data_IF_028139439502
#
_entry.id   IF_028139439502
#
_cell.length_a   1.000
_cell.length_b   1.000
_cell.length_c   1.000
_cell.angle_alpha   90.00
_cell.angle_beta   90.00
_cell.angle_gamma   90.00
#
_symmetry.space_group_name_H-M   'P 1'
#
loop_
_entity.id
_entity.type
_entity.pdbx_description
1 polymer ?
#
# COMPACT_ATOMS: atom_id res chain seq x y z
N UNK A 1 -30.27 -1.05 -2.63
CA UNK A 1 -29.54 -1.16 -1.74
C UNK A 1 -29.54 -0.04 -0.58
N UNK A 2 -30.36 -0.74 0.66
CA UNK A 2 -29.99 -0.22 1.95
C UNK A 2 -28.74 -0.36 3.01
N UNK A 3 -28.01 1.22 3.23
CA UNK A 3 -27.03 0.99 4.33
C UNK A 3 -27.81 0.55 5.64
N UNK A 4 -27.29 0.25 6.55
CA UNK A 4 -27.79 1.00 8.21
C UNK A 4 -26.70 0.33 8.93
N UNK A 5 -25.84 1.40 9.36
CA UNK A 5 -24.67 1.21 10.56
C UNK A 5 -25.25 1.53 11.74
N UNK A 6 -24.69 0.73 12.99
CA UNK A 6 -24.90 1.18 14.40
C UNK A 6 -23.67 1.21 15.41
N UNK A 7 -23.26 1.91 16.05
CA UNK A 7 -22.10 2.21 16.66
C UNK A 7 -22.71 0.92 18.30
N UNK A 8 -21.84 0.11 17.95
CA UNK A 8 -21.91 -0.78 19.44
C UNK A 8 -20.41 -0.43 20.01
N UNK A 9 -20.59 -0.24 21.28
CA UNK A 9 -19.16 -0.03 22.05
C UNK A 9 -18.96 -1.08 23.46
N UNK A 10 -20.31 -2.65 22.85
CA UNK A 10 -19.79 -3.73 23.56
C UNK A 10 -18.94 -4.74 22.75
N UNK A 11 -18.82 -5.02 21.22
CA UNK A 11 -17.71 -5.53 20.59
C UNK A 11 -16.47 -5.12 21.37
N UNK A 12 -16.28 -6.58 20.90
CA UNK A 12 -14.25 -6.57 21.19
C UNK A 12 -13.71 -6.54 19.70
N UNK A 13 -14.46 -6.28 18.75
CA UNK A 13 -13.66 -6.42 17.27
C UNK A 13 -14.70 -5.79 16.78
N UNK A 14 -14.41 -4.86 15.43
CA UNK A 14 -15.18 -4.15 14.50
C UNK A 14 -15.69 -5.14 13.30
N UNK A 15 -17.05 -4.92 13.05
CA UNK A 15 -17.31 -6.62 12.15
C UNK A 15 -18.63 -5.69 11.18
N UNK A 16 -18.30 -6.29 10.01
CA UNK A 16 -19.50 -6.01 8.91
C UNK A 16 -20.22 -7.27 8.20
N UNK A 17 -21.60 -7.44 8.78
CA UNK A 17 -22.13 -8.30 7.96
C UNK A 17 -23.05 -7.72 7.06
N UNK A 18 -23.01 -8.89 5.93
CA UNK A 18 -23.39 -8.41 4.37
C UNK A 18 -24.44 -9.58 4.10
N UNK A 19 -25.69 -9.43 3.86
CA UNK A 19 -26.61 -10.07 3.43
C UNK A 19 -27.49 -9.45 1.80
N UNK A 20 -26.96 -10.66 1.41
CA UNK A 20 -27.59 -10.01 -0.14
C UNK A 20 -28.31 -11.40 -0.87
N UNK A 21 -28.86 -10.89 -2.14
CA UNK A 21 -30.07 -12.18 -2.78
C UNK A 21 -28.75 -12.10 -3.80
N UNK A 22 -28.05 -11.75 -4.75
CA UNK A 22 -27.39 -11.76 -5.56
C UNK A 22 -26.44 -11.40 -5.52
N UNK A 23 -24.47 -11.70 -5.78
CA UNK A 23 -23.63 -11.38 -6.36
C UNK A 23 -23.42 -9.80 -6.84
N UNK A 24 -23.55 -8.74 -6.61
CA UNK A 24 -23.11 -7.73 -7.75
C UNK A 24 -22.13 -7.01 -7.75
N UNK A 25 -21.62 -6.45 -8.56
CA UNK A 25 -20.63 -5.81 -8.80
C UNK A 25 -20.21 -4.94 -7.19
N UNK A 26 -21.39 -4.10 -6.80
CA UNK A 26 -21.00 -3.72 -5.49
C UNK A 26 -20.70 -4.47 -4.23
N UNK A 27 -21.50 -5.20 -4.60
CA UNK A 27 -21.26 -6.62 -3.32
C UNK A 27 -19.97 -7.33 -3.03
N UNK A 28 -19.33 -7.82 -4.35
CA UNK A 28 -17.63 -7.52 -4.86
C UNK A 28 -17.05 -6.73 -4.13
N UNK A 29 -17.43 -5.34 -4.47
CA UNK A 29 -16.57 -4.23 -4.03
C UNK A 29 -16.75 -4.29 -2.41
N UNK A 30 -17.44 -4.43 -1.65
CA UNK A 30 -17.20 -4.72 -0.25
C UNK A 30 -16.47 -5.84 0.02
N UNK A 31 -16.33 -7.11 -0.35
CA UNK A 31 -15.50 -7.82 -0.24
C UNK A 31 -14.59 -7.52 -0.45
N UNK A 32 -14.17 -7.06 -1.74
CA UNK A 32 -12.72 -6.64 -1.54
C UNK A 32 -11.87 -5.67 -0.80
N UNK A 33 -12.86 -4.58 -0.06
CA UNK A 33 -12.29 -3.69 0.69
C UNK A 33 -12.09 -4.40 2.29
N UNK A 34 -12.81 -5.31 3.09
CA UNK A 34 -13.23 -6.26 3.75
C UNK A 34 -11.76 -6.97 3.72
N UNK A 35 -11.29 -8.14 3.02
CA UNK A 35 -10.30 -8.65 2.90
C UNK A 35 -9.33 -7.84 2.55
N UNK A 36 -8.93 -6.48 2.41
CA UNK A 36 -7.52 -5.93 1.90
C UNK A 36 -7.57 -5.60 3.21
N UNK A 37 -8.31 -5.21 4.37
CA UNK A 37 -7.67 -4.95 5.53
C UNK A 37 -7.69 -6.11 6.66
N UNK A 38 -7.29 -7.38 5.83
CA UNK A 38 -6.75 -8.37 6.61
C UNK A 38 -5.21 -8.43 6.13
N UNK A 39 -4.94 -8.25 4.96
CA UNK A 39 -3.58 -8.34 4.68
C UNK A 39 -2.31 -7.97 5.23
N UNK A 40 -1.73 -8.93 5.30
CA UNK A 40 -0.55 -8.97 6.10
C UNK A 40 0.66 -9.73 5.72
N UNK A 41 1.98 -8.95 5.78
CA UNK A 41 3.19 -9.71 5.40
C UNK A 41 3.95 -10.67 6.61
N UNK A 42 4.48 -11.14 6.38
CA UNK A 42 5.31 -11.88 7.30
C UNK A 42 6.72 -11.60 7.67
N UNK A 43 7.70 -10.67 7.93
CA UNK A 43 8.44 -9.87 8.03
C UNK A 43 9.13 -10.46 9.22
N UNK A 44 10.56 -10.03 9.15
CA UNK A 44 11.35 -10.50 10.43
C UNK A 44 12.40 -8.88 10.52
N UNK A 45 12.41 -9.11 11.95
CA UNK A 45 13.34 -8.30 12.75
C UNK A 45 14.13 -8.50 13.98
N UNK A 46 15.15 -8.47 14.49
CA UNK A 46 15.91 -9.11 15.31
C UNK A 46 15.22 -10.45 16.08
N UNK A 47 15.36 -11.11 14.82
CA UNK A 47 15.49 -12.91 15.10
C UNK A 47 13.82 -13.39 15.35
N UNK A 48 13.28 -12.30 15.35
CA UNK A 48 11.67 -12.75 15.67
C UNK A 48 11.11 -12.13 14.34
N UNK A 49 9.77 -13.14 14.08
CA UNK A 49 8.86 -12.87 12.99
C UNK A 49 7.63 -12.16 13.24
N UNK A 50 7.33 -10.67 12.77
CA UNK A 50 6.49 -10.17 12.90
C UNK A 50 5.13 -9.76 11.67
N UNK A 51 3.99 -9.81 11.80
CA UNK A 51 2.88 -9.52 11.04
C UNK A 51 2.70 -7.85 11.21
N UNK A 52 3.23 -7.64 9.90
CA UNK A 52 3.25 -6.33 9.40
C UNK A 52 1.74 -6.30 8.34
N UNK A 53 0.96 -5.50 8.50
CA UNK A 53 -0.09 -5.06 8.08
C UNK A 53 0.25 -4.39 6.86
N UNK A 54 0.25 -4.58 5.47
CA UNK A 54 0.76 -4.00 4.38
C UNK A 54 -0.03 -2.61 4.29
N UNK A 55 -1.30 -2.07 4.74
CA UNK A 55 -1.99 -0.63 4.77
C UNK A 55 -0.26 0.18 5.63
N UNK A 56 0.30 -0.44 6.57
CA UNK A 56 0.95 0.70 7.61
C UNK A 56 2.38 0.53 6.56
N UNK A 57 2.84 0.11 5.42
CA UNK A 57 3.76 -0.09 4.45
C UNK A 57 3.94 1.45 3.51
N UNK A 58 5.12 1.74 3.49
CA UNK A 58 5.30 2.92 3.06
C UNK A 58 5.77 2.80 2.24
N UNK A 59 6.98 2.16 1.87
CA UNK A 59 7.90 1.52 0.54
C UNK A 59 8.65 0.40 1.11
N UNK A 60 9.46 -0.33 0.22
CA UNK A 60 10.13 -1.03 0.26
C UNK A 60 11.34 -0.92 -0.77
N UNK A 61 12.68 -1.50 -0.27
CA UNK A 61 13.54 -1.26 -0.83
C UNK A 61 14.84 -2.54 -1.12
N UNK A 62 15.05 -2.75 -1.54
CA UNK A 62 16.69 -3.87 -1.87
C UNK A 62 17.72 -3.51 -1.66
N UNK A 63 17.97 -4.50 -0.26
CA UNK A 63 19.62 -3.80 -0.21
C UNK A 63 19.48 -4.85 1.14
N UNK A 64 20.98 -5.39 0.59
CA UNK A 64 22.28 -6.14 1.18
C UNK A 64 21.34 -7.44 0.47
N UNK A 65 21.11 -7.82 -0.56
CA UNK A 65 20.76 -8.99 -1.03
C UNK A 65 19.04 -9.57 -0.21
N UNK A 66 18.32 -8.22 0.16
CA UNK A 66 16.83 -8.90 1.25
C UNK A 66 15.93 -7.61 0.84
N UNK A 67 14.62 -7.87 1.02
CA UNK A 67 13.99 -6.18 0.54
C UNK A 67 13.32 -6.51 1.66
N UNK A 68 13.90 -4.87 2.64
CA UNK A 68 13.65 -3.88 3.45
C UNK A 68 12.01 -3.73 3.31
N UNK A 69 11.46 -3.41 3.98
CA UNK A 69 9.87 -3.00 4.74
C UNK A 69 9.60 -2.27 5.42
N UNK A 70 9.70 -0.53 4.92
CA UNK A 70 9.49 0.81 5.65
C UNK A 70 8.33 0.85 6.50
N UNK A 71 7.69 0.58 7.66
CA UNK A 71 6.91 1.41 8.12
C UNK A 71 7.01 2.88 8.80
N UNK A 72 6.26 3.78 9.25
CA UNK A 72 5.97 4.61 9.64
C UNK A 72 7.13 4.84 10.67
N UNK A 73 7.49 3.64 11.53
CA UNK A 73 8.44 3.97 13.02
C UNK A 73 9.36 2.89 12.93
N UNK A 74 9.33 1.64 12.43
CA UNK A 74 10.42 0.27 11.59
C UNK A 74 10.71 0.30 10.67
N UNK A 75 11.64 -0.64 10.49
CA UNK A 75 11.93 -1.77 9.06
C UNK A 75 12.20 -2.94 9.70
N UNK A 76 11.68 -3.62 8.55
CA UNK A 76 11.79 -5.25 8.59
C UNK A 76 12.24 -5.43 7.50
N UNK A 77 12.83 -7.10 7.33
CA UNK A 77 12.99 -7.71 6.43
C UNK A 77 12.34 -9.03 6.06
N UNK A 78 12.28 -9.09 4.63
CA UNK A 78 11.43 -10.54 3.89
C UNK A 78 12.62 -10.72 2.74
N UNK A 79 12.29 -12.32 3.08
CA UNK A 79 12.91 -13.20 2.04
C UNK A 79 12.57 -12.70 0.52
N UNK A 80 11.56 -12.59 0.13
CA UNK A 80 10.79 -12.08 -1.10
C UNK A 80 11.58 -11.08 -1.90
N UNK A 81 11.48 -11.69 -3.12
CA UNK A 81 12.54 -10.24 -4.15
C UNK A 81 11.07 -9.38 -4.42
N UNK A 82 11.54 -8.16 -4.90
CA UNK A 82 11.04 -7.31 -4.99
C UNK A 82 9.69 -7.49 -6.19
N UNK A 83 10.12 -8.22 -7.65
CA UNK A 83 9.42 -8.51 -8.32
C UNK A 83 8.49 -9.59 -7.39
N UNK A 84 8.72 -10.19 -6.74
CA UNK A 84 7.82 -11.15 -5.78
C UNK A 84 6.76 -10.60 -5.40
N UNK A 85 6.90 -9.33 -4.52
CA UNK A 85 6.11 -8.14 -3.61
C UNK A 85 5.24 -7.56 -4.82
N UNK A 86 6.01 -7.19 -5.78
CA UNK A 86 5.31 -6.26 -6.69
C UNK A 86 3.95 -7.05 -7.14
N UNK A 87 4.10 -8.39 -7.36
CA UNK A 87 3.25 -9.05 -7.74
C UNK A 87 2.27 -8.84 -6.74
N UNK A 88 2.32 -9.53 -5.48
CA UNK A 88 1.32 -10.12 -4.33
C UNK A 88 0.48 -8.45 -3.83
N UNK A 89 1.04 -7.07 -4.25
CA UNK A 89 0.76 -6.34 -3.89
C UNK A 89 0.21 -5.31 -4.95
N UNK A 90 0.14 -6.07 -6.18
CA UNK A 90 -0.22 -5.18 -7.21
C UNK A 90 -1.34 -4.66 -7.19
N UNK A 91 -2.83 -4.65 -6.43
CA UNK A 91 -4.11 -5.15 -6.30
C UNK A 91 -4.37 -3.61 -5.43
N UNK A 92 -3.02 -3.33 -4.33
CA UNK A 92 -3.06 -2.19 -3.50
C UNK A 92 -1.96 -1.04 -3.29
N UNK A 93 -2.02 -0.74 -4.64
CA UNK A 93 -1.75 0.54 -5.10
C UNK A 93 0.10 1.19 -4.34
N UNK A 94 0.46 -0.44 -4.34
CA UNK A 94 2.16 -0.29 -4.54
C UNK A 94 2.54 -0.21 -5.51
N UNK A 95 3.82 0.57 -6.28
CA UNK A 95 4.15 1.26 -7.65
C UNK A 95 5.77 0.82 -7.44
N UNK A 96 6.09 0.44 -8.71
CA UNK A 96 7.64 0.59 -8.57
C UNK A 96 8.33 2.02 -8.92
N UNK A 97 9.01 2.37 -8.34
CA UNK A 97 9.96 3.66 -8.63
C UNK A 97 11.20 3.45 -8.86
N UNK A 98 11.82 2.31 -8.77
CA UNK A 98 13.19 2.02 -9.25
C UNK A 98 13.42 0.76 -9.91
N UNK A 99 14.21 0.56 -10.17
CA UNK A 99 15.11 -0.98 -9.77
C UNK A 99 14.94 -1.60 -8.70
N UNK A 100 15.40 -0.83 -7.93
CA UNK A 100 15.55 -1.39 -6.18
C UNK A 100 14.24 -0.81 -5.30
N UNK A 101 13.34 0.15 -5.65
CA UNK A 101 12.12 -0.05 -4.30
C UNK A 101 10.39 0.52 -4.81
N UNK A 102 9.84 -0.37 -4.33
CA UNK A 102 8.47 0.01 -4.97
C UNK A 102 7.84 0.99 -3.70
N UNK A 103 6.93 2.13 -3.89
CA UNK A 103 6.03 2.63 -3.35
C UNK A 103 4.62 2.10 -3.04
N UNK A 104 4.42 2.56 -1.68
CA UNK A 104 2.68 2.76 -1.10
C UNK A 104 2.24 4.12 -1.85
N UNK A 105 1.20 4.31 -3.24
CA UNK A 105 1.39 5.88 -3.23
C UNK A 105 -0.16 6.89 -2.33
N UNK A 106 -0.07 5.54 -1.34
CA UNK A 106 -1.31 6.58 -0.10
C UNK A 106 -0.53 6.98 0.50
N UNK A 107 0.64 6.49 0.85
CA UNK A 107 1.73 7.56 1.61
C UNK A 107 2.60 8.45 1.32
N UNK A 108 2.08 8.93 0.22
CA UNK A 108 3.45 9.85 -0.39
C UNK A 108 2.33 11.16 -0.22
N UNK A 109 3.17 11.87 0.85
CA UNK A 109 2.51 13.20 0.83
C UNK A 109 2.87 14.14 -0.49
N UNK A 110 3.68 14.16 -0.41
CA UNK A 110 3.88 15.50 -2.13
C UNK A 110 4.68 14.40 -3.14
N UNK A 111 4.50 15.51 -4.17
CA UNK A 111 5.50 14.78 -5.19
C UNK A 111 6.22 16.11 -6.19
N UNK A 112 7.31 16.14 -6.04
CA UNK A 112 8.19 17.41 -6.75
C UNK A 112 9.13 17.04 -8.25
N UNK A 113 9.54 17.90 -8.57
CA UNK A 113 10.50 17.82 -9.66
C UNK A 113 11.85 17.85 -9.44
N UNK A 114 12.89 16.42 -9.84
CA UNK A 114 13.86 16.49 -9.27
C UNK A 114 14.77 16.91 -10.46
N UNK A 115 15.77 16.62 -10.00
CA UNK A 115 16.98 16.46 -11.38
C UNK A 115 17.47 15.52 -11.93
N UNK A 116 17.88 15.77 -13.52
CA UNK A 116 17.68 14.73 -14.79
C UNK A 116 16.42 13.70 -14.97
N UNK A 117 15.33 14.64 -14.81
CA UNK A 117 13.91 13.90 -15.08
C UNK A 117 13.50 13.17 -13.93
N UNK A 118 13.92 13.17 -12.77
CA UNK A 118 13.41 12.20 -11.35
C UNK A 118 12.62 13.25 -10.66
N UNK A 119 11.70 12.48 -10.07
CA UNK A 119 11.11 12.48 -9.00
C UNK A 119 11.30 13.06 -7.47
N UNK A 120 11.41 13.65 -6.90
CA UNK A 120 11.14 13.41 -5.48
C UNK A 120 9.81 13.30 -4.74
N UNK A 121 9.75 12.27 -3.62
CA UNK A 121 8.36 11.97 -3.13
C UNK A 121 9.05 12.52 -1.72
N UNK A 122 8.42 12.91 -1.43
CA UNK A 122 7.87 13.15 0.72
C UNK A 122 6.81 12.20 0.67
N UNK A 123 7.30 11.28 1.96
CA UNK A 123 5.92 10.60 2.37
C UNK A 123 5.87 11.27 3.68
N UNK A 124 4.54 10.89 4.35
CA UNK A 124 3.97 10.93 5.19
C UNK A 124 4.85 11.07 6.69
N UNK A 125 5.77 10.48 6.71
CA UNK A 125 6.76 10.41 8.21
C UNK A 125 7.71 11.39 7.05
N UNK A 126 8.01 12.06 6.68
CA UNK A 126 9.13 13.46 6.31
C UNK A 126 10.17 12.51 5.65
N UNK A 127 10.40 11.11 5.35
CA UNK A 127 11.31 10.80 4.43
C UNK A 127 11.17 10.89 3.40
N UNK A 128 12.28 11.26 2.19
CA UNK A 128 12.37 11.12 0.97
C UNK A 128 12.87 10.11 0.03
N UNK A 129 12.04 9.87 -0.88
CA UNK A 129 12.45 9.09 -2.02
C UNK A 129 12.35 9.64 -3.30
N UNK A 130 13.38 8.84 -3.99
CA UNK A 130 13.49 9.31 -5.62
C UNK A 130 12.95 8.31 -6.56
N UNK A 131 12.49 8.89 -7.47
CA UNK A 131 11.37 8.39 -8.50
C UNK A 131 12.63 8.11 -9.64
N UNK A 132 13.12 7.35 -10.51
CA UNK A 132 14.01 7.44 -11.47
C UNK A 132 13.13 7.73 -12.91
N UNK A 133 13.89 8.33 -13.44
CA UNK A 133 13.33 8.92 -14.73
C UNK A 133 12.24 7.66 -15.64
N UNK A 134 13.03 6.07 -15.40
CA UNK A 134 12.24 5.53 -16.10
C UNK A 134 10.39 4.86 -15.34
N UNK A 135 10.52 5.49 -14.35
CA UNK A 135 9.32 5.20 -13.48
C UNK A 135 8.57 6.31 -13.25
N UNK A 136 8.87 7.41 -14.46
CA UNK A 136 8.19 8.63 -13.53
C UNK A 136 6.59 8.88 -13.81
N UNK A 137 6.54 8.58 -15.60
CA UNK A 137 5.32 8.50 -16.42
C UNK A 137 4.32 7.20 -15.24
N UNK A 138 4.94 6.02 -14.74
CA UNK A 138 3.46 5.13 -14.28
C UNK A 138 3.45 6.03 -12.81
N UNK A 139 3.99 6.38 -12.00
CA UNK A 139 3.52 6.97 -11.04
C UNK A 139 2.66 8.08 -11.39
N UNK A 140 3.40 8.95 -12.05
CA UNK A 140 1.83 10.24 -12.15
C UNK A 140 1.11 10.00 -12.70
N UNK A 141 0.76 8.84 -13.57
CA UNK A 141 -0.84 8.10 -14.41
C UNK A 141 -1.49 7.56 -12.76
N UNK A 142 -0.66 6.87 -11.89
CA UNK A 142 -1.10 6.44 -10.76
C UNK A 142 -1.89 7.35 -9.91
N UNK A 143 -1.03 8.11 -9.84
CA UNK A 143 -1.73 9.44 -8.57
C UNK A 143 -2.77 10.04 -9.48
N UNK A 144 -2.34 10.19 -10.55
CA UNK A 144 -3.82 10.62 -11.31
C UNK A 144 -4.99 9.92 -11.49
N UNK A 145 -5.39 9.10 -11.46
CA UNK A 145 -6.12 8.13 -10.91
C UNK A 145 -6.89 7.74 -9.88
N UNK A 146 -5.70 8.00 -8.63
CA UNK A 146 -6.71 8.32 -7.14
C UNK A 146 -7.26 9.17 -7.39
N UNK A 147 -6.79 10.65 -7.71
CA UNK A 147 -7.05 11.81 -7.96
C UNK A 147 -8.93 11.89 -8.34
N UNK A 148 -8.78 11.26 -9.79
CA UNK A 148 -10.35 11.09 -10.66
C UNK A 148 -10.88 10.02 -9.25
N UNK A 149 -10.64 9.25 -8.53
CA UNK A 149 -11.44 8.13 -7.63
C UNK A 149 -11.64 8.83 -6.53
N UNK A 150 -10.81 9.78 -6.04
CA UNK A 150 -11.52 10.61 -5.30
C UNK A 150 -12.52 11.97 -5.22
N UNK A 151 -12.77 12.03 -6.54
CA UNK A 151 -13.84 13.39 -7.25
C UNK A 151 -14.77 12.31 -7.53
N UNK A 152 -15.32 11.45 -6.96
CA UNK A 152 -16.37 10.56 -7.83
C UNK A 152 -17.09 10.38 -6.58
#
# INVERSE_FOLDING_TARGET
MKLTARKNTQLDDDYIDVQYRELTPTINKIFEICNESESVLLCEKDEAVYRVDVNDILYLEWVDNKSCIYTKDEVFTISSSLSQLEESLNDRHFIRISKMAIVNIYKIKSVSNGLNFRLNAEMINGERIVITRHYRGALLEAINDLAKEATK
#
